data_IF_776201101247
#
_entry.id   IF_776201101247
#
_cell.length_a   1.000
_cell.length_b   1.000
_cell.length_c   1.000
_cell.angle_alpha   90.00
_cell.angle_beta   90.00
_cell.angle_gamma   90.00
#
_symmetry.space_group_name_H-M   'P 1'
#
loop_
_entity.id
_entity.type
_entity.pdbx_description
1 polymer ?
#
# COMPACT_ATOMS: atom_id res chain seq x y z
N UNK A 1 19.33 8.59 24.03
CA UNK A 1 18.70 8.00 23.70
C UNK A 1 18.82 7.89 21.90
N UNK A 2 18.27 6.46 21.92
CA UNK A 2 18.73 6.08 19.81
C UNK A 2 17.55 6.22 19.06
N UNK A 3 17.89 6.17 18.28
CA UNK A 3 16.59 6.74 17.23
C UNK A 3 16.10 5.36 16.69
N UNK A 4 14.29 5.26 16.48
CA UNK A 4 14.03 4.09 15.06
C UNK A 4 14.04 4.33 14.50
N UNK A 5 14.57 2.96 13.66
CA UNK A 5 15.30 2.56 12.24
C UNK A 5 16.53 2.61 12.02
N UNK A 6 17.12 3.09 13.49
CA UNK A 6 18.49 3.26 13.26
C UNK A 6 19.98 1.86 14.01
N UNK A 7 20.65 2.06 14.24
CA UNK A 7 21.75 1.07 15.00
C UNK A 7 22.22 1.56 16.59
N UNK A 8 22.22 0.57 17.37
CA UNK A 8 22.96 1.08 18.61
C UNK A 8 23.93 -0.41 18.79
N UNK A 9 24.98 0.05 19.47
CA UNK A 9 25.75 -0.82 20.10
C UNK A 9 26.16 -0.68 21.76
N UNK A 10 25.43 -1.94 22.23
CA UNK A 10 25.93 -1.65 23.49
C UNK A 10 26.57 -2.67 24.01
N UNK A 11 27.61 -2.19 24.78
CA UNK A 11 29.07 -2.76 25.44
C UNK A 11 29.31 -2.81 26.72
N UNK A 12 29.13 -4.13 27.25
CA UNK A 12 29.98 -4.53 28.81
C UNK A 12 31.66 -4.54 28.09
N UNK A 13 32.64 -4.01 29.36
CA UNK A 13 33.81 -4.24 30.09
C UNK A 13 33.95 -5.38 30.44
N UNK A 14 35.15 -6.11 30.63
CA UNK A 14 35.20 -7.50 31.29
C UNK A 14 36.76 -7.51 31.44
N UNK A 15 37.53 -7.89 32.29
CA UNK A 15 38.68 -8.11 32.61
C UNK A 15 39.36 -9.77 32.57
N UNK A 16 39.22 -9.89 31.39
CA UNK A 16 40.37 -11.04 31.36
C UNK A 16 41.26 -10.44 29.60
N UNK A 17 42.48 -10.64 29.82
CA UNK A 17 43.47 -10.97 28.19
C UNK A 17 42.93 -12.46 28.36
N UNK A 18 42.47 -13.26 27.95
CA UNK A 18 42.64 -14.11 27.34
C UNK A 18 43.88 -14.88 26.74
N UNK A 19 44.88 -15.51 27.53
CA UNK A 19 45.67 -16.27 26.96
C UNK A 19 45.79 -17.22 25.93
N UNK A 20 44.57 -17.95 25.77
CA UNK A 20 43.27 -17.97 24.76
C UNK A 20 42.51 -17.71 24.59
N UNK A 21 41.65 -17.09 22.98
CA UNK A 21 40.14 -16.63 23.03
C UNK A 21 39.36 -17.88 23.05
N UNK A 22 40.01 -19.04 22.80
CA UNK A 22 39.05 -19.94 22.33
C UNK A 22 38.49 -21.06 23.21
N UNK A 23 38.78 -21.24 24.45
CA UNK A 23 38.44 -21.83 25.63
C UNK A 23 38.16 -21.35 27.07
N UNK A 24 36.57 -21.09 27.06
CA UNK A 24 36.23 -21.34 27.96
C UNK A 24 35.12 -19.15 28.08
N UNK A 25 35.39 -18.77 27.16
CA UNK A 25 34.69 -17.47 27.12
C UNK A 25 33.56 -17.45 26.44
N UNK A 26 32.21 -17.04 27.41
CA UNK A 26 30.69 -16.99 27.45
C UNK A 26 29.71 -15.81 27.72
N UNK A 27 29.89 -15.25 26.47
CA UNK A 27 29.14 -14.52 26.16
C UNK A 27 27.52 -14.69 25.73
N UNK A 28 26.75 -13.81 26.94
CA UNK A 28 25.07 -14.08 27.00
C UNK A 28 24.55 -12.63 26.99
N UNK A 29 23.76 -11.91 26.17
CA UNK A 29 22.78 -11.42 26.84
C UNK A 29 21.61 -11.37 26.59
N UNK A 30 20.70 -10.91 27.39
CA UNK A 30 19.42 -10.88 28.59
C UNK A 30 18.55 -9.64 27.83
N UNK A 31 17.70 -9.82 27.51
CA UNK A 31 16.97 -8.89 27.93
C UNK A 31 15.57 -8.84 28.86
N UNK A 32 16.17 -7.97 30.11
CA UNK A 32 15.62 -7.67 31.32
C UNK A 32 14.20 -7.49 31.49
N UNK A 33 13.09 -8.22 31.29
CA UNK A 33 11.64 -8.14 31.48
C UNK A 33 11.47 -9.17 32.94
N UNK A 34 10.36 -9.25 33.22
CA UNK A 34 9.86 -10.21 34.78
C UNK A 34 9.96 -11.50 34.33
N UNK A 35 10.07 -11.62 33.00
CA UNK A 35 11.18 -12.98 32.55
C UNK A 35 12.29 -13.05 31.56
N UNK A 36 13.47 -12.79 32.26
CA UNK A 36 14.63 -12.75 30.88
C UNK A 36 14.66 -13.39 29.91
N UNK A 37 14.49 -12.69 28.92
CA UNK A 37 14.86 -13.73 27.64
C UNK A 37 16.49 -13.28 27.10
N UNK A 38 16.88 -14.50 26.61
CA UNK A 38 17.96 -14.52 26.06
C UNK A 38 17.89 -14.33 24.66
N UNK A 39 18.72 -12.57 23.92
CA UNK A 39 19.56 -12.33 22.89
C UNK A 39 20.03 -12.57 22.05
N UNK A 40 20.68 -13.04 22.26
CA UNK A 40 22.22 -13.97 21.63
C UNK A 40 22.79 -14.78 22.78
N UNK A 41 23.53 -15.50 22.68
CA UNK A 41 24.87 -16.08 23.56
C UNK A 41 25.90 -17.03 22.23
N UNK A 42 26.87 -16.56 23.00
CA UNK A 42 28.60 -16.95 22.23
C UNK A 42 28.69 -17.84 23.40
N UNK A 43 28.67 -19.02 22.99
CA UNK A 43 29.66 -20.17 23.66
C UNK A 43 30.52 -21.14 22.63
N UNK A 44 31.74 -21.38 23.21
CA UNK A 44 32.95 -22.81 22.41
C UNK A 44 33.00 -21.73 21.02
N UNK A 45 33.12 -20.48 20.93
CA UNK A 45 33.31 -19.73 19.53
C UNK A 45 32.13 -19.82 18.53
N UNK A 46 30.34 -20.19 19.02
CA UNK A 46 29.48 -20.29 18.29
C UNK A 46 28.11 -19.65 18.60
N UNK A 47 28.21 -18.50 17.97
CA UNK A 47 26.99 -17.86 17.98
C UNK A 47 25.40 -18.16 17.65
N UNK A 48 24.60 -18.12 18.61
CA UNK A 48 22.94 -17.89 18.86
C UNK A 48 22.49 -17.49 18.99
N UNK A 49 21.06 -17.65 18.65
CA UNK A 49 20.23 -16.33 18.82
C UNK A 49 18.26 -16.79 19.25
N UNK A 50 18.29 -16.70 20.39
CA UNK A 50 17.46 -17.84 20.79
C UNK A 50 16.08 -16.97 20.94
N UNK A 51 15.88 -15.04 20.50
CA UNK A 51 14.79 -14.88 20.35
C UNK A 51 14.24 -14.49 18.91
N UNK A 52 13.49 -15.00 18.11
CA UNK A 52 12.62 -14.59 16.88
C UNK A 52 12.50 -13.13 16.76
N UNK A 53 12.40 -12.06 17.97
CA UNK A 53 12.22 -10.77 17.86
C UNK A 53 13.82 -10.01 17.64
N UNK A 54 15.05 -10.51 17.54
CA UNK A 54 16.23 -10.19 17.45
C UNK A 54 16.54 -10.71 16.37
N UNK A 55 15.91 -12.04 15.61
CA UNK A 55 16.51 -12.85 14.22
C UNK A 55 16.76 -11.51 13.15
N UNK A 56 18.21 -11.96 12.75
CA UNK A 56 18.69 -11.24 11.93
C UNK A 56 18.98 -9.52 11.76
N UNK A 57 18.43 -9.07 13.05
CA UNK A 57 18.62 -7.48 13.31
C UNK A 57 20.37 -7.70 14.33
N UNK A 58 20.57 -8.57 15.26
CA UNK A 58 21.65 -8.87 16.58
C UNK A 58 22.93 -9.59 15.79
N UNK A 59 23.87 -9.10 16.45
CA UNK A 59 25.64 -9.49 15.75
C UNK A 59 26.43 -9.00 17.02
N UNK A 60 27.03 -9.68 17.15
CA UNK A 60 28.27 -9.59 18.43
C UNK A 60 29.25 -9.08 17.23
N UNK A 61 30.00 -8.12 18.14
CA UNK A 61 31.03 -7.35 17.61
C UNK A 61 32.43 -8.35 18.15
N UNK A 62 32.85 -9.63 17.70
CA UNK A 62 33.66 -10.65 18.38
C UNK A 62 35.10 -9.75 18.04
N UNK A 63 35.42 -9.03 17.02
CA UNK A 63 36.66 -8.55 17.11
C UNK A 63 36.94 -7.81 18.35
N UNK A 64 36.15 -7.44 19.19
CA UNK A 64 36.42 -6.54 20.32
C UNK A 64 36.56 -7.38 21.38
N UNK A 65 35.93 -8.78 21.25
CA UNK A 65 36.02 -9.51 22.40
C UNK A 65 37.84 -9.45 22.82
N UNK A 66 38.72 -9.41 22.03
CA UNK A 66 40.35 -9.26 21.76
C UNK A 66 40.73 -8.24 22.84
N UNK A 67 39.95 -6.86 22.90
CA UNK A 67 40.15 -6.06 23.73
C UNK A 67 39.14 -5.94 24.98
N UNK A 68 38.77 -7.18 25.61
CA UNK A 68 38.27 -6.47 26.85
C UNK A 68 36.82 -6.17 26.92
N UNK A 69 36.02 -6.15 25.14
CA UNK A 69 34.66 -6.26 25.49
C UNK A 69 34.19 -6.72 24.45
N UNK A 70 32.76 -6.96 24.90
CA UNK A 70 31.22 -7.69 24.80
C UNK A 70 30.44 -6.61 24.31
N UNK A 71 30.66 -6.42 22.92
CA UNK A 71 29.82 -5.74 22.19
C UNK A 71 28.23 -6.19 21.24
N UNK A 72 27.05 -5.60 21.61
CA UNK A 72 25.74 -6.09 21.20
C UNK A 72 25.99 -5.07 20.16
N UNK A 73 25.45 -5.23 18.33
CA UNK A 73 25.14 -4.34 17.72
C UNK A 73 23.71 -5.09 17.70
N UNK A 74 22.82 -3.36 17.79
CA UNK A 74 21.48 -4.15 17.37
C UNK A 74 21.00 -2.82 16.51
N UNK A 75 20.42 -3.36 15.43
CA UNK A 75 19.54 -3.02 14.16
C UNK A 75 18.37 -2.99 13.89
N UNK A 76 18.17 -2.31 12.97
CA UNK A 76 16.55 -1.62 12.69
C UNK A 76 15.85 -1.84 14.20
N UNK A 77 16.48 -0.92 14.93
CA UNK A 77 15.69 0.01 16.41
C UNK A 77 14.12 -0.35 15.73
N UNK A 78 13.65 -1.43 17.00
CA UNK A 78 12.36 -0.98 17.46
C UNK A 78 11.82 0.21 18.53
N UNK A 79 10.77 0.54 18.62
CA UNK A 79 10.13 0.99 20.26
C UNK A 79 10.55 -0.24 21.18
N UNK A 80 9.72 -1.19 20.52
CA UNK A 80 9.86 -2.33 21.91
C UNK A 80 10.92 -2.92 21.87
N UNK A 81 12.58 -2.07 21.61
CA UNK A 81 13.53 -2.71 21.99
C UNK A 81 14.22 -2.00 22.81
N UNK A 82 13.18 -0.92 23.78
CA UNK A 82 13.72 -0.40 24.81
C UNK A 82 13.49 -1.13 26.02
N UNK A 83 14.26 -0.62 26.67
CA UNK A 83 14.61 -1.79 27.90
C UNK A 83 15.50 -2.09 28.39
N UNK A 84 16.13 -3.07 29.64
CA UNK A 84 17.12 -3.11 30.40
C UNK A 84 17.69 -3.91 29.69
N UNK A 85 18.86 -4.29 29.43
CA UNK A 85 19.63 -5.55 28.62
C UNK A 85 20.65 -5.45 29.92
N UNK A 86 21.26 -7.24 30.00
CA UNK A 86 22.25 -7.76 30.63
C UNK A 86 23.41 -8.63 29.75
N UNK A 87 24.11 -8.22 29.81
CA UNK A 87 25.35 -8.81 29.30
C UNK A 87 25.90 -9.23 30.60
N UNK A 88 25.93 -10.76 30.42
CA UNK A 88 26.79 -12.26 31.49
C UNK A 88 27.76 -12.41 30.66
N UNK A 89 29.28 -12.58 31.67
CA UNK A 89 30.29 -12.71 30.76
C UNK A 89 31.16 -13.91 31.89
N UNK A 90 31.25 -15.01 31.34
CA UNK A 90 31.98 -15.93 32.15
C UNK A 90 33.29 -16.38 31.21
N UNK A 91 34.32 -16.38 32.03
CA UNK A 91 35.74 -16.49 31.51
C UNK A 91 36.27 -17.62 32.54
N UNK A 92 36.88 -17.86 32.30
CA UNK A 92 38.25 -19.25 33.29
C UNK A 92 38.31 -18.97 34.63
N UNK A 93 38.43 -17.09 34.82
CA UNK A 93 39.16 -16.19 36.10
C UNK A 93 36.79 -16.64 36.80
N UNK A 94 36.26 -16.03 35.94
CA UNK A 94 35.16 -16.29 37.00
C UNK A 94 34.10 -15.58 35.94
N UNK A 95 32.74 -15.29 36.77
CA UNK A 95 31.44 -14.60 35.30
C UNK A 95 31.50 -13.39 36.25
N UNK A 96 31.06 -12.21 35.86
CA UNK A 96 30.43 -11.11 35.82
C UNK A 96 29.21 -10.57 34.87
N UNK A 97 28.61 -10.01 34.99
CA UNK A 97 27.41 -9.07 34.70
C UNK A 97 27.08 -7.67 34.89
N UNK A 98 26.64 -6.66 33.44
CA UNK A 98 26.44 -5.98 33.97
C UNK A 98 25.57 -5.32 33.02
N UNK A 99 24.23 -4.53 33.61
CA UNK A 99 23.04 -4.24 32.85
C UNK A 99 23.18 -2.74 32.31
N UNK A 100 22.37 -2.46 31.00
CA UNK A 100 22.47 -1.15 30.50
C UNK A 100 21.06 -1.02 30.01
N UNK A 101 20.39 0.42 29.88
CA UNK A 101 19.48 1.06 29.98
C UNK A 101 19.54 1.11 28.12
N UNK A 102 19.03 0.55 27.14
CA UNK A 102 18.33 0.94 25.87
C UNK A 102 16.92 1.82 26.03
N UNK A 103 16.86 3.64 25.31
CA UNK A 103 15.47 4.07 25.22
C UNK A 103 15.40 4.13 23.81
N UNK A 104 14.68 4.02 23.04
CA UNK A 104 14.56 3.88 21.95
C UNK A 104 13.72 4.94 21.18
N UNK A 105 13.28 5.76 20.42
CA UNK A 105 12.37 7.11 20.42
C UNK A 105 12.14 7.50 19.25
N UNK A 106 11.18 7.80 18.22
CA UNK A 106 10.94 8.01 17.29
C UNK A 106 10.31 9.93 17.13
N UNK A 107 11.73 10.79 16.47
CA UNK A 107 11.27 12.01 16.37
C UNK A 107 9.93 12.90 15.60
N UNK A 108 9.04 13.80 15.63
CA UNK A 108 8.47 13.87 15.10
C UNK A 108 8.63 14.91 13.24
N UNK A 109 9.79 14.35 12.53
CA UNK A 109 10.59 15.18 12.32
C UNK A 109 9.59 15.03 10.14
N UNK A 110 8.74 14.10 10.36
CA UNK A 110 8.28 14.46 8.70
C UNK A 110 6.87 14.84 8.70
N UNK A 111 6.64 16.31 9.29
CA UNK A 111 5.87 17.20 9.57
C UNK A 111 4.55 17.13 7.97
N UNK A 112 3.92 16.68 8.20
CA UNK A 112 2.94 16.94 6.96
C UNK A 112 2.23 18.12 7.13
N UNK A 113 1.78 19.04 6.34
CA UNK A 113 0.95 20.23 6.31
C UNK A 113 0.26 20.17 5.08
N UNK A 114 -1.01 20.67 5.64
CA UNK A 114 -2.32 21.00 4.82
C UNK A 114 -3.24 22.48 5.11
N UNK A 115 -3.49 23.21 4.17
CA UNK A 115 -4.26 24.25 4.02
C UNK A 115 -6.19 24.09 3.54
N UNK A 116 -7.02 24.33 4.44
CA UNK A 116 -8.10 23.87 3.23
C UNK A 116 -9.19 25.27 3.47
N UNK A 117 -9.91 25.75 2.80
CA UNK A 117 -10.74 27.09 3.06
C UNK A 117 -12.14 26.43 3.32
N UNK A 118 -12.58 26.72 4.38
CA UNK A 118 -13.79 26.99 4.89
C UNK A 118 -15.16 27.16 3.48
N UNK A 119 -16.55 26.60 3.63
CA UNK A 119 -17.43 26.20 2.39
C UNK A 119 -17.39 28.11 2.28
N UNK A 120 -17.63 29.22 2.85
CA UNK A 120 -17.70 30.52 3.48
C UNK A 120 -16.59 31.34 2.53
N UNK A 121 -15.27 30.35 2.53
CA UNK A 121 -14.14 31.54 2.05
C UNK A 121 -13.44 31.96 3.17
N UNK A 122 -13.97 32.72 4.22
CA UNK A 122 -13.66 33.69 4.92
C UNK A 122 -12.15 33.05 6.33
N UNK A 123 -12.53 31.86 5.89
CA UNK A 123 -11.46 31.23 7.24
C UNK A 123 -10.71 29.78 6.66
N UNK A 124 -9.47 29.24 7.10
CA UNK A 124 -8.70 28.82 6.74
C UNK A 124 -8.51 27.50 7.96
N UNK A 125 -8.71 26.42 7.88
CA UNK A 125 -8.41 25.19 8.50
C UNK A 125 -6.92 24.77 8.39
N UNK A 126 -5.37 25.09 8.70
CA UNK A 126 -4.27 24.71 9.16
C UNK A 126 -4.29 23.10 10.07
N UNK A 127 -3.66 22.37 9.40
CA UNK A 127 -3.55 20.94 9.67
C UNK A 127 -1.95 20.57 9.60
N UNK A 128 -1.79 20.23 10.72
CA UNK A 128 -0.05 20.11 10.96
C UNK A 128 -0.39 18.36 11.62
N UNK A 129 0.60 17.32 10.91
CA UNK A 129 0.40 15.96 11.25
C UNK A 129 2.18 15.24 10.93
N UNK A 130 2.75 14.02 12.53
CA UNK A 130 3.58 13.72 12.46
C UNK A 130 3.27 12.47 13.12
N UNK A 131 3.99 11.52 12.66
CA UNK A 131 4.12 10.06 13.62
C UNK A 131 5.69 10.32 14.13
N UNK A 132 5.72 9.84 15.41
CA UNK A 132 6.38 9.68 16.56
C UNK A 132 6.07 8.99 17.66
N UNK A 133 7.40 8.78 18.48
CA UNK A 133 6.96 8.19 20.09
C UNK A 133 8.05 8.66 20.94
N UNK A 134 7.85 9.28 22.35
CA UNK A 134 7.18 9.02 23.04
C UNK A 134 5.43 10.28 22.35
N UNK A 135 4.61 10.23 22.83
CA UNK A 135 3.24 11.11 22.42
C UNK A 135 3.91 12.39 22.49
N UNK A 136 3.54 13.70 21.55
CA UNK A 136 4.12 14.73 21.84
C UNK A 136 2.78 15.42 22.13
N UNK A 137 3.07 16.77 22.54
CA UNK A 137 1.76 18.15 22.90
C UNK A 137 1.91 18.91 21.10
N UNK A 138 1.19 19.54 20.54
CA UNK A 138 1.42 20.21 19.61
C UNK A 138 1.09 22.16 20.14
N UNK A 139 1.85 22.86 20.35
CA UNK A 139 1.50 23.93 20.34
C UNK A 139 1.44 24.98 19.04
N UNK A 140 0.48 25.85 18.95
CA UNK A 140 0.39 26.64 17.81
C UNK A 140 0.35 28.55 17.74
N UNK A 141 1.89 28.66 17.59
CA UNK A 141 1.89 30.58 17.28
C UNK A 141 1.90 30.89 16.05
N UNK A 142 1.40 32.50 16.03
CA UNK A 142 1.48 32.98 15.28
C UNK A 142 3.22 33.70 14.90
N UNK A 143 3.13 34.59 13.71
CA UNK A 143 4.50 35.35 13.87
C UNK A 143 4.42 36.44 14.95
N UNK A 144 3.53 36.46 15.76
CA UNK A 144 3.89 37.67 16.78
C UNK A 144 3.50 36.52 18.54
N UNK A 145 4.16 35.40 18.03
CA UNK A 145 4.06 34.54 19.02
C UNK A 145 2.93 34.35 20.18
N UNK A 146 1.67 34.54 19.36
CA UNK A 146 0.18 34.83 20.03
C UNK A 146 0.06 33.03 20.14
N UNK A 147 -0.21 31.88 21.02
CA UNK A 147 -0.99 31.09 21.05
C UNK A 147 -2.39 30.70 20.56
N UNK A 148 -2.35 29.54 19.92
CA UNK A 148 -3.84 29.62 19.55
C UNK A 148 -4.09 28.26 19.98
N UNK A 149 -5.12 27.75 20.14
CA UNK A 149 -5.64 26.24 21.16
C UNK A 149 -6.24 25.63 19.50
N UNK A 150 -5.53 24.34 20.04
CA UNK A 150 -5.60 23.85 18.66
C UNK A 150 -6.51 22.36 18.58
N UNK A 151 -7.48 22.20 17.95
CA UNK A 151 -7.81 20.71 17.96
C UNK A 151 -6.44 19.27 17.50
N UNK A 152 -6.55 18.75 18.46
CA UNK A 152 -5.29 17.90 18.21
C UNK A 152 -5.86 16.63 18.71
N UNK A 153 -6.10 15.49 17.60
CA UNK A 153 -5.83 14.43 18.20
C UNK A 153 -4.68 13.69 17.74
N UNK A 154 -4.47 12.57 18.63
CA UNK A 154 -3.33 10.91 18.62
C UNK A 154 -4.06 10.09 18.69
N UNK A 155 -3.33 9.28 17.20
CA UNK A 155 -4.03 8.13 16.99
C UNK A 155 -2.51 6.87 17.27
N UNK A 156 -2.84 5.41 17.77
CA UNK A 156 -1.79 4.53 17.52
C UNK A 156 -1.20 4.81 15.76
N UNK A 157 -0.26 4.61 15.54
CA UNK A 157 -0.22 4.02 14.14
C UNK A 157 0.51 2.99 13.96
N UNK A 158 1.50 2.36 13.38
CA UNK A 158 2.21 1.00 12.78
C UNK A 158 3.75 1.39 14.14
N UNK A 159 4.76 0.01 14.00
CA UNK A 159 5.38 -0.37 15.00
C UNK A 159 5.46 0.53 16.52
N UNK A 160 4.19 0.94 17.06
CA UNK A 160 4.04 1.64 18.52
C UNK A 160 4.17 2.57 18.30
N UNK A 161 4.06 3.43 17.21
CA UNK A 161 4.47 5.22 17.31
C UNK A 161 3.06 5.87 17.56
N UNK A 162 3.20 7.03 17.61
CA UNK A 162 1.85 8.33 17.73
C UNK A 162 1.62 8.76 16.71
N UNK A 163 0.51 8.99 15.70
CA UNK A 163 -0.05 9.55 14.62
C UNK A 163 -0.68 10.80 15.11
N UNK A 164 0.39 12.13 15.10
CA UNK A 164 -0.46 13.50 16.05
C UNK A 164 -1.26 14.20 15.03
N UNK A 165 -2.32 14.18 14.91
CA UNK A 165 -2.59 15.22 13.80
C UNK A 165 -3.48 16.54 14.32
N UNK A 166 -2.61 18.09 14.28
CA UNK A 166 -3.20 19.33 15.18
C UNK A 166 -3.43 20.03 14.10
N UNK A 167 -4.89 20.56 14.52
CA UNK A 167 -5.49 21.72 13.40
C UNK A 167 -5.74 22.73 14.25
N UNK A 168 -5.79 23.97 13.39
CA UNK A 168 -6.31 25.40 14.21
C UNK A 168 -7.52 26.17 12.83
N UNK A 169 -8.34 26.93 12.88
CA UNK A 169 -9.18 27.98 11.99
C UNK A 169 -8.54 29.15 12.80
N UNK A 170 -8.04 29.96 11.26
CA UNK A 170 -7.39 31.18 11.60
C UNK A 170 -8.52 31.85 10.35
N UNK A 171 -8.41 33.19 10.47
CA UNK A 171 -8.90 34.28 9.01
C UNK A 171 -8.25 33.81 8.21
N UNK A 172 -8.64 34.19 6.60
CA UNK A 172 -8.07 34.00 5.27
C UNK A 172 -7.56 35.58 5.16
N UNK A 173 -8.11 36.11 5.61
CA UNK A 173 -7.32 37.80 5.62
C UNK A 173 -6.35 38.11 5.72
N UNK A 174 -6.34 37.40 7.64
CA UNK A 174 -4.98 37.64 8.26
C UNK A 174 -3.58 37.37 7.70
N UNK A 175 -2.77 38.39 6.84
CA UNK A 175 -1.52 38.09 6.10
C UNK A 175 -0.52 37.51 7.81
N UNK A 176 -0.33 36.77 8.07
CA UNK A 176 0.53 36.03 9.67
C UNK A 176 0.72 34.71 8.16
N UNK A 177 2.15 33.95 9.50
CA UNK A 177 2.61 33.34 9.11
C UNK A 177 2.15 32.03 10.67
N UNK A 178 1.74 31.13 10.63
CA UNK A 178 1.57 30.41 11.68
C UNK A 178 2.36 28.76 11.71
N UNK A 179 3.03 28.51 13.34
CA UNK A 179 3.70 27.81 13.17
C UNK A 179 3.45 26.70 14.18
N UNK A 180 3.36 25.30 13.65
CA UNK A 180 3.31 24.21 14.88
C UNK A 180 4.31 23.85 15.36
N UNK A 181 4.22 23.61 16.61
CA UNK A 181 5.88 22.96 17.19
C UNK A 181 4.93 21.88 17.93
N UNK A 182 5.56 19.82 17.70
CA UNK A 182 5.77 19.35 18.82
C UNK A 182 6.53 19.89 19.96
N UNK A 183 6.25 19.49 21.08
CA UNK A 183 6.66 20.18 22.31
C UNK A 183 8.09 19.21 23.08
N UNK A 184 7.61 17.88 22.25
CA UNK A 184 8.66 16.59 22.75
C UNK A 184 9.93 16.85 22.30
N UNK A 185 10.67 17.32 21.05
CA UNK A 185 11.22 17.20 20.26
C UNK A 185 12.10 18.55 19.39
N UNK A 186 10.73 19.23 19.73
CA UNK A 186 10.92 21.01 18.91
C UNK A 186 10.72 20.83 17.41
N UNK A 187 10.37 19.89 16.82
CA UNK A 187 10.00 19.83 15.61
C UNK A 187 9.16 21.08 15.09
N UNK A 188 8.76 21.64 14.37
CA UNK A 188 7.97 22.72 13.87
C UNK A 188 8.12 22.95 12.39
N UNK A 189 6.52 23.71 12.15
CA UNK A 189 6.65 23.89 10.87
C UNK A 189 5.39 24.79 10.60
N UNK A 190 6.13 25.86 9.62
CA UNK A 190 5.41 27.43 9.71
C UNK A 190 4.53 27.22 8.22
N UNK A 191 3.37 27.19 8.58
CA UNK A 191 2.52 27.87 7.29
C UNK A 191 2.43 29.26 6.41
N UNK A 192 2.21 29.55 5.57
CA UNK A 192 2.35 30.68 4.95
C UNK A 192 0.53 30.71 4.08
N UNK A 193 -0.11 31.41 4.52
CA UNK A 193 -1.47 31.47 3.87
C UNK A 193 -0.92 32.07 2.62
N UNK A 194 -1.60 31.46 1.41
CA UNK A 194 -1.58 32.03 -0.04
C UNK A 194 -2.89 33.00 0.04
N UNK A 195 -2.54 34.57 -0.82
CA UNK A 195 -3.45 35.60 -1.23
C UNK A 195 -4.77 34.81 -1.81
N UNK A 196 -4.60 33.94 -2.81
CA UNK A 196 -5.67 33.47 -3.58
C UNK A 196 -5.59 31.76 -3.24
N UNK A 197 -6.36 31.53 -2.18
CA UNK A 197 -6.84 30.34 -2.22
C UNK A 197 -8.34 29.57 -3.45
N UNK A 198 -7.61 28.75 -4.02
CA UNK A 198 -8.76 28.44 -4.81
C UNK A 198 -9.76 27.92 -4.23
N UNK A 199 -10.57 27.93 -4.22
CA UNK A 199 -12.07 27.37 -4.14
C UNK A 199 -12.41 26.90 -5.01
N UNK A 200 -12.83 25.30 -4.54
CA UNK A 200 -13.39 25.17 -5.81
C UNK A 200 -15.19 25.33 -5.68
N UNK A 201 -14.96 26.51 -6.75
CA UNK A 201 -16.10 27.49 -6.38
C UNK A 201 -17.34 26.99 -8.02
N UNK A 202 -18.59 26.17 -7.35
CA UNK A 202 -19.43 26.56 -8.25
C UNK A 202 -19.84 26.36 -9.62
N UNK A 203 -20.06 25.30 -10.48
CA UNK A 203 -20.54 25.20 -11.52
C UNK A 203 -21.42 24.15 -11.31
N UNK A 204 -22.93 24.89 -11.18
CA UNK A 204 -24.03 23.78 -11.26
C UNK A 204 -25.34 24.87 -11.54
N UNK A 205 -25.27 26.18 -11.17
CA UNK A 205 -26.19 27.44 -10.43
C UNK A 205 -27.17 27.44 -11.98
N UNK A 206 -26.51 27.69 -13.05
CA UNK A 206 -27.05 27.98 -14.50
C UNK A 206 -27.71 26.60 -15.06
N UNK A 207 -26.79 25.46 -14.97
CA UNK A 207 -28.02 24.02 -15.46
C UNK A 207 -29.09 23.55 -14.87
N UNK A 208 -29.25 23.59 -13.51
CA UNK A 208 -30.55 23.44 -12.69
C UNK A 208 -31.93 24.58 -13.18
N UNK A 209 -31.81 25.74 -13.31
CA UNK A 209 -32.59 26.45 -13.48
C UNK A 209 -32.97 26.15 -15.12
N UNK A 210 -32.12 25.49 -16.30
CA UNK A 210 -32.03 25.43 -17.53
C UNK A 210 -32.97 23.84 -17.74
N UNK A 211 -32.21 23.58 -16.96
CA UNK A 211 -33.11 21.83 -16.95
C UNK A 211 -34.08 21.91 -16.69
N UNK A 212 -34.98 22.90 -15.53
CA UNK A 212 -36.34 22.61 -14.69
C UNK A 212 -37.04 23.53 -15.67
N UNK A 213 -36.50 24.74 -16.49
CA UNK A 213 -37.35 25.06 -17.31
C UNK A 213 -38.01 24.48 -19.00
N UNK A 214 -36.77 23.21 -19.20
CA UNK A 214 -36.90 22.35 -20.77
C UNK A 214 -37.69 21.21 -20.05
N UNK A 215 -37.82 21.22 -18.48
CA UNK A 215 -39.18 20.16 -18.06
C UNK A 215 -40.15 20.82 -18.24
N UNK A 216 -40.33 22.19 -17.85
CA UNK A 216 -41.50 22.43 -17.46
C UNK A 216 -42.23 22.66 -19.10
N UNK A 217 -41.46 23.14 -19.88
CA UNK A 217 -41.82 23.24 -21.55
C UNK A 217 -42.28 22.14 -22.23
N UNK A 218 -41.69 20.57 -21.69
CA UNK A 218 -41.72 19.63 -21.94
C UNK A 218 -43.12 18.68 -21.83
N UNK A 219 -43.47 19.37 -20.30
CA UNK A 219 -44.57 19.14 -19.89
C UNK A 219 -45.83 19.69 -20.51
N UNK A 220 -46.04 20.84 -20.49
CA UNK A 220 -46.48 21.88 -21.49
C UNK A 220 -47.04 21.39 -22.70
N UNK A 221 -45.91 20.73 -23.33
CA UNK A 221 -45.91 20.10 -24.92
C UNK A 221 -46.52 19.05 -24.70
N UNK A 222 -46.45 18.13 -23.62
CA UNK A 222 -47.21 16.58 -24.08
C UNK A 222 -48.42 17.15 -22.90
N UNK A 223 -48.96 18.22 -22.47
CA UNK A 223 -50.10 18.74 -21.86
C UNK A 223 -50.99 18.70 -23.04
N UNK A 224 -50.46 19.84 -24.29
CA UNK A 224 -51.40 20.32 -25.56
C UNK A 224 -51.86 18.81 -26.41
N UNK A 225 -50.76 17.68 -26.17
CA UNK A 225 -50.50 16.70 -27.22
C UNK A 225 -51.92 15.78 -26.68
N UNK A 226 -51.83 15.23 -25.45
CA UNK A 226 -53.11 14.66 -24.95
C UNK A 226 -54.29 15.66 -24.79
N UNK A 227 -54.47 16.98 -24.21
CA UNK A 227 -55.32 17.85 -24.88
C UNK A 227 -56.24 18.00 -26.21
N UNK A 228 -55.41 17.40 -27.07
CA UNK A 228 -55.72 17.45 -28.22
C UNK A 228 -56.22 16.15 -28.80
N UNK A 229 -55.60 15.30 -28.40
CA UNK A 229 -56.10 13.50 -28.38
C UNK A 229 -57.25 13.57 -27.29
N UNK A 230 -57.61 14.28 -26.57
CA UNK A 230 -58.81 13.92 -25.80
C UNK A 230 -60.45 14.88 -26.25
N UNK A 231 -60.15 15.77 -27.45
CA UNK A 231 -61.13 16.31 -28.01
C UNK A 231 -61.22 15.92 -29.57
N UNK A 232 -60.54 14.97 -29.41
CA UNK A 232 -60.76 13.93 -30.95
C UNK A 232 -61.60 12.88 -31.11
N UNK A 233 -62.11 12.42 -29.49
CA UNK A 233 -63.69 11.35 -29.58
C UNK A 233 -64.67 11.86 -28.49
N UNK A 234 -65.92 12.27 -28.67
CA UNK A 234 -67.11 12.73 -28.47
C UNK A 234 -68.31 11.50 -28.36
N UNK A 235 -68.19 10.92 -26.87
CA UNK A 235 -69.49 10.35 -26.44
C UNK A 235 -70.05 9.06 -27.53
N UNK A 236 -71.29 8.38 -26.47
CA UNK A 236 -71.43 8.36 -25.00
C UNK A 236 -72.01 7.36 -24.33
N UNK A 237 -72.39 7.18 -22.92
CA UNK A 237 -73.28 6.46 -22.20
C UNK A 237 -72.49 5.49 -21.61
N UNK A 238 -72.92 5.18 -20.38
CA UNK A 238 -74.30 5.01 -19.60
C UNK A 238 -73.50 5.14 -17.89
N UNK A 239 -74.17 5.32 -16.88
CA UNK A 239 -74.93 5.28 -15.21
C UNK A 239 -74.29 4.06 -14.81
N UNK A 240 -74.37 4.51 -13.24
CA UNK A 240 -74.81 3.81 -12.18
C UNK A 240 -73.71 3.21 -11.19
N UNK A 241 -73.36 3.19 -9.96
CA UNK A 241 -73.61 3.20 -8.55
C UNK A 241 -73.14 1.76 -8.35
N UNK A 242 -72.06 1.91 -6.29
CA UNK A 242 -72.19 1.34 -5.71
C UNK A 242 -72.17 -0.24 -5.62
N UNK A 243 -70.97 -0.56 -4.50
CA UNK A 243 -71.37 -1.63 -3.37
C UNK A 243 -69.89 -1.39 -2.61
N UNK A 244 -69.70 -1.89 -1.61
CA UNK A 244 -68.67 -2.37 -0.65
C UNK A 244 -68.89 -3.70 0.06
N UNK A 245 -67.74 -3.72 0.38
CA UNK A 245 -67.32 -5.89 1.13
C UNK A 245 -66.87 -6.62 0.27
N UNK A 246 -65.85 -7.12 1.12
CA UNK A 246 -65.34 -8.69 1.18
C UNK A 246 -63.61 -8.61 1.33
N UNK A 247 -63.29 -9.40 2.71
CA UNK A 247 -62.19 -9.49 3.34
C UNK A 247 -62.06 -10.83 2.71
N UNK A 248 -60.60 -10.97 2.77
CA UNK A 248 -59.79 -12.05 2.94
C UNK A 248 -59.67 -13.73 1.80
N UNK A 249 -58.37 -13.41 1.15
CA UNK A 249 -57.53 -14.23 1.18
C UNK A 249 -56.40 -14.43 0.54
N UNK A 250 -55.26 -14.76 0.63
CA UNK A 250 -53.87 -15.45 0.80
C UNK A 250 -53.53 -15.57 -1.22
N UNK A 251 -52.39 -15.23 -1.23
CA UNK A 251 -51.15 -15.96 -2.13
C UNK A 251 -49.78 -15.23 -2.58
N UNK A 252 -48.78 -15.29 -1.61
CA UNK A 252 -47.68 -14.77 -2.38
C UNK A 252 -47.44 -13.76 -3.60
N UNK A 253 -46.20 -12.75 -3.20
CA UNK A 253 -45.00 -12.22 -3.51
C UNK A 253 -44.27 -11.43 -3.58
N UNK A 254 -42.51 -11.72 -2.79
CA UNK A 254 -41.64 -10.79 -3.38
C UNK A 254 -41.85 -9.33 -1.95
N UNK A 255 -41.10 -9.79 -1.12
CA UNK A 255 -40.65 -8.30 -0.62
C UNK A 255 -39.46 -7.58 -1.47
N UNK A 256 -39.91 -6.36 -1.90
CA UNK A 256 -39.20 -5.12 -2.17
C UNK A 256 -38.48 -4.27 -1.05
N UNK A 257 -37.51 -4.72 -0.61
CA UNK A 257 -36.65 -3.95 0.20
C UNK A 257 -35.65 -2.45 -0.94
N UNK A 258 -36.10 -1.12 -1.02
CA UNK A 258 -34.96 -0.18 -1.21
C UNK A 258 -34.08 -0.33 -1.32
N UNK A 259 -33.56 -0.32 -2.26
CA UNK A 259 -32.08 0.38 -2.00
C UNK A 259 -32.10 1.70 -2.02
N UNK A 260 -31.13 2.33 -0.85
CA UNK A 260 -30.49 3.67 -1.14
C UNK A 260 -29.58 4.05 -2.00
N UNK A 261 -29.42 4.25 -3.14
CA UNK A 261 -28.07 5.07 -4.43
C UNK A 261 -27.62 5.45 -3.23
N UNK A 262 -26.13 5.24 -3.40
CA UNK A 262 -25.48 6.31 -2.83
C UNK A 262 -24.69 7.16 -4.34
N UNK A 263 -24.92 8.17 -4.80
CA UNK A 263 -24.07 9.18 -5.60
C UNK A 263 -22.38 8.89 -5.39
N UNK A 264 -22.25 8.56 -6.33
CA UNK A 264 -20.89 8.04 -6.21
C UNK A 264 -20.17 9.45 -7.39
N UNK A 265 -19.75 10.40 -6.59
CA UNK A 265 -19.16 11.60 -7.14
C UNK A 265 -17.64 11.57 -8.34
N UNK A 266 -18.24 11.91 -9.43
CA UNK A 266 -17.08 11.44 -10.59
C UNK A 266 -16.13 12.48 -10.65
N UNK A 267 -14.92 11.73 -10.19
CA UNK A 267 -13.55 12.66 -10.49
C UNK A 267 -13.09 12.46 -11.90
N UNK A 268 -12.74 13.39 -12.70
CA UNK A 268 -11.96 13.71 -14.03
C UNK A 268 -10.77 13.24 -13.38
N UNK A 269 -10.12 12.95 -14.11
CA UNK A 269 -8.47 12.45 -13.64
C UNK A 269 -8.08 13.13 -15.13
N UNK A 270 -6.97 14.25 -14.76
CA UNK A 270 -5.99 14.55 -14.95
C UNK A 270 -4.63 14.21 -14.52
N UNK A 271 -3.67 14.05 -14.94
CA UNK A 271 -2.08 13.85 -14.93
C UNK A 271 -2.24 12.68 -14.05
N UNK A 272 -0.90 11.65 -14.52
CA UNK A 272 -0.36 10.11 -14.52
C UNK A 272 -0.51 9.93 -12.95
N UNK A 273 -0.35 10.99 -11.78
CA UNK A 273 -0.37 11.10 -10.60
C UNK A 273 -1.71 10.62 -9.75
N UNK A 274 -2.64 11.05 -10.70
CA UNK A 274 -3.88 10.49 -10.14
C UNK A 274 -4.22 9.09 -10.87
N UNK A 275 -4.01 8.54 -11.83
CA UNK A 275 -3.82 7.09 -11.80
C UNK A 275 -3.29 6.12 -11.24
N UNK A 276 -1.55 6.54 -11.15
CA UNK A 276 -0.98 5.78 -9.76
C UNK A 276 -2.08 5.21 -8.64
N UNK A 277 -2.33 6.99 -8.21
CA UNK A 277 -3.27 6.53 -6.60
C UNK A 277 -4.59 5.63 -6.84
N UNK A 278 -5.02 6.21 -8.22
CA UNK A 278 -6.38 5.14 -8.21
C UNK A 278 -5.98 3.75 -8.25
N UNK A 279 -4.82 3.36 -9.00
CA UNK A 279 -4.71 1.68 -8.85
C UNK A 279 -3.73 1.07 -7.90
N UNK A 280 -3.01 2.01 -6.87
CA UNK A 280 -3.14 1.38 -5.53
C UNK A 280 -3.82 1.27 -4.47
N UNK A 281 -5.28 2.03 -4.79
CA UNK A 281 -6.40 2.34 -3.86
C UNK A 281 -6.80 1.16 -4.15
N UNK A 282 -7.18 0.52 -5.57
CA UNK A 282 -7.63 -0.65 -6.13
C UNK A 282 -7.27 -1.55 -5.74
N UNK A 283 -6.25 -1.53 -5.81
CA UNK A 283 -5.16 -3.36 -5.34
C UNK A 283 -4.71 -2.81 -3.80
N UNK A 284 -5.01 -2.10 -3.16
CA UNK A 284 -4.86 -2.10 -1.59
C UNK A 284 -5.68 -2.28 -1.10
N UNK A 285 -7.23 -2.48 -2.01
CA UNK A 285 -8.98 -2.69 -1.63
C UNK A 285 -9.24 -4.15 -2.05
N UNK A 286 -8.35 -4.43 -2.93
CA UNK A 286 -8.40 -6.16 -3.45
C UNK A 286 -7.73 -6.97 -2.55
N UNK A 287 -6.36 -6.14 -1.88
CA UNK A 287 -5.49 -6.69 -0.71
C UNK A 287 -6.56 -6.94 0.48
N UNK A 288 -7.22 -6.46 0.55
CA UNK A 288 -8.00 -6.25 1.83
C UNK A 288 -9.22 -7.22 2.21
N UNK A 289 -10.28 -7.49 0.65
CA UNK A 289 -10.57 -8.24 0.72
C UNK A 289 -10.59 -9.91 0.73
N UNK A 290 -9.11 -10.12 0.69
CA UNK A 290 -9.02 -11.49 0.82
C UNK A 290 -8.27 -11.72 1.96
N UNK A 291 -9.27 -11.76 2.55
CA UNK A 291 -9.29 -12.71 3.97
C UNK A 291 -9.39 -13.66 3.76
N UNK A 292 -9.53 -14.28 2.24
CA UNK A 292 -9.06 -15.34 1.97
C UNK A 292 -7.54 -15.85 1.35
N UNK A 293 -6.70 -15.72 2.42
CA UNK A 293 -5.77 -17.03 2.35
C UNK A 293 -4.95 -17.18 1.95
N UNK A 294 -3.76 -17.40 1.49
CA UNK A 294 -2.95 -18.25 0.81
C UNK A 294 -3.14 -20.13 0.43
N UNK A 295 -4.71 -19.97 0.46
CA UNK A 295 -4.90 -21.05 -0.62
C UNK A 295 -5.41 -20.75 -1.71
N UNK A 296 -4.48 -20.55 -2.44
CA UNK A 296 -4.30 -20.67 -3.65
C UNK A 296 -2.85 -21.58 -3.55
N UNK A 297 -2.90 -22.51 -3.71
CA UNK A 297 -1.56 -23.46 -3.85
C UNK A 297 -0.81 -23.84 -2.83
N UNK A 298 -0.98 -24.35 -1.66
CA UNK A 298 -0.21 -24.69 -0.75
C UNK A 298 1.55 -24.00 -0.53
N UNK A 299 1.47 -22.41 -0.42
CA UNK A 299 2.48 -22.33 -1.18
C UNK A 299 2.79 -20.89 -0.05
N UNK A 300 3.54 -20.72 0.62
CA UNK A 300 3.98 -19.64 1.79
C UNK A 300 5.10 -19.05 0.99
N UNK A 301 5.00 -17.63 0.78
CA UNK A 301 5.73 -16.91 -0.07
C UNK A 301 7.42 -16.63 0.29
N UNK A 302 7.40 -17.57 1.96
CA UNK A 302 8.68 -17.95 2.09
C UNK A 302 9.74 -18.75 1.32
N UNK A 303 9.25 -19.68 0.61
CA UNK A 303 9.68 -20.91 -0.24
C UNK A 303 9.77 -20.33 -1.54
N UNK A 304 9.37 -19.07 -1.99
CA UNK A 304 9.59 -18.87 -3.04
C UNK A 304 11.10 -18.59 -3.39
N UNK A 305 11.68 -18.18 -2.89
CA UNK A 305 13.22 -18.34 -3.18
C UNK A 305 14.12 -19.68 -3.64
N UNK A 306 13.46 -20.61 -2.76
CA UNK A 306 13.43 -21.82 -3.25
C UNK A 306 13.21 -22.81 -4.28
N UNK A 307 12.44 -21.93 -4.94
CA UNK A 307 11.27 -23.06 -6.14
C UNK A 307 11.51 -21.68 -7.46
N UNK A 308 12.20 -20.60 -7.19
CA UNK A 308 13.13 -20.12 -8.32
C UNK A 308 13.95 -20.45 -8.95
N UNK A 309 13.89 -21.31 -10.40
CA UNK A 309 15.01 -21.12 -11.21
C UNK A 309 14.97 -21.05 -12.28
N UNK A 310 16.41 -20.63 -12.93
CA UNK A 310 16.05 -20.19 -14.77
C UNK A 310 16.37 -21.41 -15.66
N UNK A 311 16.36 -21.37 -16.87
CA UNK A 311 16.50 -22.67 -17.69
C UNK A 311 17.17 -23.41 -17.60
N UNK A 312 18.65 -22.78 -16.89
CA UNK A 312 19.83 -24.07 -16.24
C UNK A 312 19.71 -25.10 -15.54
N UNK A 313 18.36 -24.56 -14.29
CA UNK A 313 18.16 -25.25 -13.17
C UNK A 313 18.87 -24.39 -11.88
N UNK A 314 19.54 -23.51 -12.15
CA UNK A 314 20.50 -22.77 -11.72
C UNK A 314 19.31 -21.96 -10.59
N UNK A 315 19.83 -21.60 -9.12
CA UNK A 315 18.33 -20.77 -8.08
C UNK A 315 18.77 -19.31 -8.28
N UNK A 316 17.71 -18.61 -9.01
CA UNK A 316 17.51 -17.23 -9.19
C UNK A 316 17.36 -16.18 -7.88
N UNK A 317 18.01 -14.82 -7.53
CA UNK A 317 17.65 -14.47 -6.67
C UNK A 317 16.30 -13.74 -7.20
N UNK A 318 15.33 -13.37 -5.97
CA UNK A 318 14.32 -12.73 -6.03
C UNK A 318 14.17 -11.73 -7.03
N UNK A 319 15.26 -10.53 -6.82
CA UNK A 319 15.05 -9.56 -7.46
C UNK A 319 15.15 -9.17 -9.31
N UNK A 320 15.68 -10.86 -9.42
CA UNK A 320 15.75 -10.91 -10.70
C UNK A 320 14.05 -11.46 -11.51
N UNK A 321 13.05 -11.85 -10.67
CA UNK A 321 12.02 -11.73 -11.14
C UNK A 321 11.23 -10.59 -11.81
N UNK A 322 12.02 -9.08 -11.35
CA UNK A 322 11.68 -7.78 -11.97
C UNK A 322 12.14 -7.91 -13.10
N UNK A 323 11.42 -7.60 -14.18
CA UNK A 323 12.40 -7.66 -15.62
C UNK A 323 13.15 -6.47 -15.85
N UNK A 324 14.86 -6.11 -16.27
CA UNK A 324 15.14 -4.59 -16.66
C UNK A 324 14.18 -4.20 -17.36
N UNK A 325 14.31 -2.65 -17.60
CA UNK A 325 13.76 -1.64 -18.76
C UNK A 325 13.63 -2.25 -20.41
N UNK A 326 12.72 -2.23 -20.64
CA UNK A 326 12.50 -2.73 -22.15
C UNK A 326 12.86 -3.76 -22.20
N UNK A 327 12.78 -4.94 -21.03
CA UNK A 327 12.86 -6.87 -21.53
C UNK A 327 11.18 -7.25 -20.34
N UNK A 328 11.05 -8.45 -21.52
CA UNK A 328 10.33 -9.32 -21.13
C UNK A 328 10.69 -10.29 -20.37
N UNK A 329 10.20 -10.82 -19.41
CA UNK A 329 10.16 -11.66 -18.22
C UNK A 329 8.84 -13.17 -18.85
N UNK A 330 9.48 -14.15 -18.63
CA UNK A 330 7.88 -14.84 -18.72
C UNK A 330 8.38 -16.18 -17.49
N UNK A 331 7.60 -16.20 -16.72
CA UNK A 331 7.51 -17.53 -15.84
C UNK A 331 6.77 -18.31 -15.99
N UNK A 332 7.15 -19.12 -16.31
CA UNK A 332 6.69 -20.37 -16.19
C UNK A 332 6.34 -21.65 -15.38
N UNK A 333 5.34 -22.23 -15.26
CA UNK A 333 5.29 -23.06 -13.64
C UNK A 333 3.77 -24.00 -14.01
N UNK A 334 4.23 -25.04 -13.51
CA UNK A 334 2.35 -25.82 -13.83
C UNK A 334 1.58 -25.18 -13.27
N UNK A 335 0.00 -25.91 -13.51
CA UNK A 335 -0.89 -25.55 -12.70
C UNK A 335 -0.56 -25.59 -11.01
N UNK A 336 -1.09 -24.94 -10.26
CA UNK A 336 -1.09 -24.75 -8.62
C UNK A 336 1.07 -24.74 -8.49
N UNK A 337 1.41 -24.10 -8.85
CA UNK A 337 2.99 -23.68 -8.95
C UNK A 337 2.88 -22.76 -8.37
N UNK A 338 1.98 -21.90 -7.89
CA UNK A 338 1.78 -20.15 -6.82
C UNK A 338 2.37 -19.43 -8.25
N UNK A 339 2.11 -19.58 -9.34
CA UNK A 339 2.46 -18.08 -10.37
C UNK A 339 1.46 -16.66 -9.95
N UNK A 340 0.32 -16.94 -9.76
CA UNK A 340 -0.74 -16.00 -9.52
C UNK A 340 -0.51 -15.64 -8.06
N UNK A 341 0.36 -16.36 -6.94
CA UNK A 341 0.76 -16.12 -6.01
C UNK A 341 1.83 -14.73 -5.66
N UNK A 342 3.12 -15.41 -6.99
CA UNK A 342 4.38 -13.77 -7.27
C UNK A 342 3.34 -12.91 -7.90
N UNK A 343 2.58 -13.22 -8.88
CA UNK A 343 2.11 -11.81 -9.22
C UNK A 343 1.40 -10.51 -7.73
N UNK A 344 0.87 -11.16 -6.93
CA UNK A 344 0.36 -11.12 -6.13
C UNK A 344 1.38 -10.46 -4.67
N UNK A 345 2.42 -11.27 -4.57
CA UNK A 345 3.69 -10.84 -3.73
C UNK A 345 4.16 -9.73 -4.30
N UNK A 346 4.37 -9.14 -5.99
CA UNK A 346 4.95 -8.24 -7.05
C UNK A 346 3.89 -6.45 -6.61
N UNK A 347 2.47 -7.11 -6.53
CA UNK A 347 1.51 -6.43 -6.20
C UNK A 347 1.14 -5.34 -4.84
N UNK A 348 1.28 -6.56 -3.76
CA UNK A 348 1.66 -6.01 -2.45
C UNK A 348 2.69 -5.14 -1.95
N UNK A 349 3.94 -5.74 -2.41
CA UNK A 349 4.78 -4.82 -2.52
C UNK A 349 5.09 -3.33 -2.94
N UNK A 350 4.41 -3.33 -3.79
CA UNK A 350 4.07 -1.91 -4.38
C UNK A 350 2.69 -1.05 -3.44
N UNK A 351 1.84 -1.36 -2.94
CA UNK A 351 0.54 -0.81 -2.35
C UNK A 351 0.90 -0.56 -0.86
N UNK A 352 2.15 -0.43 -0.95
CA UNK A 352 2.66 -0.50 1.09
C UNK A 352 2.28 -1.69 2.06
N UNK A 353 1.56 -2.63 1.92
CA UNK A 353 0.85 -3.61 2.49
C UNK A 353 1.07 -4.74 3.05
N UNK A 354 2.49 -5.39 2.43
CA UNK A 354 2.96 -6.65 3.24
C UNK A 354 4.74 -7.18 3.26
N UNK A 355 4.95 -7.90 3.35
CA UNK A 355 6.43 -8.35 3.61
C UNK A 355 7.38 -7.63 2.63
N UNK A 356 8.57 -6.60 2.65
CA UNK A 356 8.98 -6.44 2.43
C UNK A 356 10.15 -7.60 0.51
N UNK A 357 9.49 -8.18 0.19
CA UNK A 357 10.21 -9.49 -0.39
C UNK A 357 10.82 -8.41 -1.86
N UNK A 358 10.68 -7.69 -1.97
CA UNK A 358 10.74 -6.55 -3.51
C UNK A 358 10.88 -5.29 -2.81
N UNK A 359 11.89 -4.26 -3.10
CA UNK A 359 11.32 -2.69 -3.28
C UNK A 359 10.42 -2.40 -4.30
N UNK A 360 9.17 -2.48 -3.96
CA UNK A 360 8.52 -2.24 -5.61
C UNK A 360 8.42 -0.52 -5.45
N UNK A 361 8.78 0.30 -4.33
CA UNK A 361 8.67 1.61 -4.93
C UNK A 361 9.52 2.47 -5.35
N UNK A 362 10.22 2.28 -6.43
CA UNK A 362 10.68 2.67 -7.93
C UNK A 362 9.96 2.23 -8.96
N UNK A 363 8.91 1.83 -8.99
CA UNK A 363 7.75 1.49 -9.95
C UNK A 363 7.10 3.00 -10.04
N UNK A 364 6.68 3.58 -10.80
CA UNK A 364 6.19 5.04 -10.92
C UNK A 364 4.90 4.16 -11.33
N UNK A 365 4.48 3.38 -11.95
CA UNK A 365 3.63 2.53 -12.43
C UNK A 365 3.38 1.25 -12.75
N UNK A 366 2.51 0.16 -12.10
CA UNK A 366 2.20 -0.95 -12.04
C UNK A 366 0.85 -0.95 -12.79
N UNK A 367 0.51 -1.65 -13.39
CA UNK A 367 -0.95 -2.30 -14.56
C UNK A 367 -0.92 -3.94 -14.30
N UNK A 368 -1.26 -4.59 -13.70
CA UNK A 368 -1.94 -5.84 -13.38
C UNK A 368 -3.27 -6.38 -14.21
N UNK A 369 -2.93 -7.21 -14.92
CA UNK A 369 -4.25 -7.84 -15.79
C UNK A 369 -4.37 -9.39 -15.47
N UNK A 370 -5.54 -9.71 -15.11
CA UNK A 370 -5.77 -11.13 -14.96
C UNK A 370 -6.30 -11.49 -16.69
N UNK A 371 -5.20 -12.35 -16.94
CA UNK A 371 -5.46 -12.87 -18.22
C UNK A 371 -5.92 -14.85 -18.38
N UNK A 372 -6.89 -15.38 -17.26
CA UNK A 372 -7.64 -16.26 -17.29
C UNK A 372 -8.89 -16.07 -17.96
N UNK A 373 -9.46 -15.02 -18.08
CA UNK A 373 -10.87 -15.01 -18.58
C UNK A 373 -10.77 -14.21 -19.82
N UNK A 374 -9.24 -13.63 -20.85
CA UNK A 374 -9.80 -12.72 -21.54
C UNK A 374 -10.57 -13.02 -22.81
N UNK A 375 -11.42 -12.10 -23.25
CA UNK A 375 -12.52 -12.64 -24.82
C UNK A 375 -12.08 -11.36 -25.38
N UNK A 376 -10.88 -10.58 -25.29
CA UNK A 376 -11.02 -9.41 -26.07
C UNK A 376 -9.55 -8.77 -26.11
N UNK A 377 -9.35 -7.56 -26.51
CA UNK A 377 -8.36 -6.79 -26.58
C UNK A 377 -7.85 -6.31 -25.02
N UNK A 378 -6.64 -6.80 -25.24
CA UNK A 378 -5.78 -6.73 -23.60
C UNK A 378 -5.93 -5.48 -22.36
N UNK A 379 -5.74 -3.82 -23.45
CA UNK A 379 -5.79 -2.62 -22.44
C UNK A 379 -7.52 -2.68 -22.35
N UNK A 380 -8.69 -2.70 -22.69
CA UNK A 380 -10.02 -2.97 -22.91
C UNK A 380 -10.31 -3.66 -21.77
N UNK A 381 -9.69 -4.91 -21.48
CA UNK A 381 -9.99 -5.80 -20.90
C UNK A 381 -9.56 -5.23 -19.72
N UNK A 382 -8.79 -4.57 -19.17
CA UNK A 382 -7.81 -4.29 -18.12
C UNK A 382 -8.47 -3.39 -17.81
N UNK A 383 -8.83 -2.03 -18.35
CA UNK A 383 -9.92 -0.90 -17.87
C UNK A 383 -10.87 -1.43 -17.59
N UNK A 384 -11.25 -2.38 -18.22
CA UNK A 384 -12.99 -3.40 -17.14
C UNK A 384 -12.60 -3.57 -16.13
N UNK A 385 -11.52 -4.72 -15.92
CA UNK A 385 -11.20 -4.92 -14.52
C UNK A 385 -10.73 -4.04 -13.41
N UNK A 386 -10.46 -2.60 -13.88
CA UNK A 386 -9.69 -1.99 -13.17
C UNK A 386 -10.67 -0.58 -13.20
N UNK A 387 -12.02 -0.94 -13.17
CA UNK A 387 -13.03 -0.19 -13.79
C UNK A 387 -12.65 1.25 -13.63
N UNK A 388 -12.23 1.65 -15.00
CA UNK A 388 -11.45 2.64 -15.97
C UNK A 388 -12.08 2.71 -17.07
N UNK A 389 -13.17 2.35 -17.29
CA UNK A 389 -13.99 2.21 -18.56
C UNK A 389 -13.91 4.17 -18.86
N UNK A 390 -14.90 4.56 -17.78
CA UNK A 390 -15.61 5.82 -18.48
C UNK A 390 -14.09 6.96 -17.62
N UNK A 391 -12.87 7.01 -17.09
CA UNK A 391 -11.73 7.17 -16.62
C UNK A 391 -10.34 7.87 -17.58
N UNK A 392 -9.80 6.80 -18.24
CA UNK A 392 -8.69 6.79 -19.18
C UNK A 392 -9.11 5.74 -20.39
N UNK A 393 -8.83 5.83 -21.72
CA UNK A 393 -8.84 5.37 -22.84
C UNK A 393 -8.24 4.01 -22.56
N UNK A 394 -8.06 3.28 -23.49
CA UNK A 394 -6.76 2.37 -24.02
C UNK A 394 -5.60 2.60 -24.40
N UNK A 395 -6.27 3.67 -25.27
CA UNK A 395 -4.53 4.30 -25.83
C UNK A 395 -3.60 5.25 -24.79
N UNK A 396 -4.38 6.14 -24.16
CA UNK A 396 -3.64 6.37 -22.87
C UNK A 396 -3.40 5.63 -22.04
N UNK A 397 -3.90 4.52 -21.48
CA UNK A 397 -3.34 3.59 -20.75
C UNK A 397 -1.90 2.79 -21.45
N UNK A 398 -2.00 2.65 -23.01
CA UNK A 398 -1.35 2.17 -23.70
C UNK A 398 0.39 3.28 -23.51
N UNK A 399 -0.23 4.27 -23.78
CA UNK A 399 1.02 5.24 -23.77
C UNK A 399 1.61 5.93 -22.35
N UNK A 400 0.97 5.50 -21.13
CA UNK A 400 0.93 5.96 -20.04
C UNK A 400 2.18 5.02 -19.75
N UNK A 401 1.93 3.45 -19.97
CA UNK A 401 3.04 2.61 -19.61
C UNK A 401 4.39 2.73 -20.80
N UNK A 402 4.19 3.27 -21.37
CA UNK A 402 5.64 3.36 -22.70
C UNK A 402 5.90 4.42 -22.42
N UNK A 403 6.19 5.82 -21.51
CA UNK A 403 6.65 6.78 -21.33
C UNK A 403 7.54 6.48 -20.26
N UNK A 404 7.69 5.61 -19.52
CA UNK A 404 9.15 5.39 -18.46
C UNK A 404 9.41 4.31 -18.54
N UNK A 405 10.84 4.07 -18.04
CA UNK A 405 11.69 2.56 -17.79
C UNK A 405 11.24 2.20 -16.44
N UNK A 406 10.28 3.07 -15.16
CA UNK A 406 9.70 2.38 -13.83
C UNK A 406 7.85 1.80 -14.18
N UNK A 407 7.80 1.81 -15.54
CA UNK A 407 6.66 1.02 -15.80
C UNK A 407 6.60 -0.66 -15.53
N UNK A 408 5.56 -0.97 -15.33
CA UNK A 408 5.56 -2.48 -15.00
C UNK A 408 4.39 -3.35 -15.69
N UNK A 409 4.26 -3.80 -16.37
CA UNK A 409 3.05 -4.54 -17.05
C UNK A 409 3.24 -6.06 -16.48
N UNK A 410 1.74 -6.29 -15.67
CA UNK A 410 2.05 -7.69 -15.36
C UNK A 410 0.90 -8.36 -15.81
N UNK A 411 1.03 -9.27 -16.53
CA UNK A 411 -0.02 -10.46 -17.40
C UNK A 411 0.48 -11.80 -16.63
N UNK A 412 -1.26 -11.73 -15.80
CA UNK A 412 -1.40 -13.21 -14.67
C UNK A 412 -2.04 -13.88 -15.67
N UNK A 413 -1.29 -15.61 -16.14
CA UNK A 413 -1.67 -16.61 -16.23
C UNK A 413 -2.35 -16.42 -18.13
N UNK A 414 -1.42 -15.96 -18.65
CA UNK A 414 -1.64 -15.69 -20.08
C UNK A 414 -1.36 -16.46 -20.79
N UNK A 415 -2.21 -16.90 -22.11
CA UNK A 415 -2.16 -18.14 -22.91
C UNK A 415 -2.43 -17.66 -24.27
N UNK A 416 -1.65 -18.03 -25.04
CA UNK A 416 -1.19 -17.27 -26.42
C UNK A 416 -2.94 -18.49 -27.10
N UNK A 417 -3.47 -18.06 -28.22
CA UNK A 417 -4.89 -18.29 -28.75
C UNK A 417 -5.71 -17.51 -29.16
N UNK A 418 -5.73 -16.24 -28.39
CA UNK A 418 -7.19 -15.17 -28.95
C UNK A 418 -6.39 -14.05 -29.63
N UNK A 419 -6.68 -14.44 -30.74
CA UNK A 419 -6.10 -13.25 -31.91
C UNK A 419 -6.43 -11.96 -31.35
N UNK A 420 -6.84 -11.63 -30.74
CA UNK A 420 -7.43 -10.16 -30.05
C UNK A 420 -6.11 -9.57 -29.15
N UNK A 421 -5.84 -10.51 -28.18
CA UNK A 421 -5.14 -10.37 -27.20
C UNK A 421 -3.77 -10.50 -27.94
N UNK A 422 -3.63 -11.24 -28.66
CA UNK A 422 -2.15 -11.55 -28.75
C UNK A 422 -1.99 -10.52 -30.29
N UNK A 423 -2.79 -10.19 -30.98
CA UNK A 423 -1.92 -8.93 -31.35
C UNK A 423 -1.91 -7.69 -30.70
N UNK A 424 -3.12 -7.20 -29.45
CA UNK A 424 -2.17 -5.90 -29.12
C UNK A 424 -1.19 -6.59 -28.26
N UNK A 425 -0.98 -7.34 -27.39
CA UNK A 425 0.60 -7.27 -27.00
C UNK A 425 1.43 -7.52 -28.15
N UNK A 426 1.61 -8.13 -28.83
CA UNK A 426 2.39 -7.82 -29.92
C UNK A 426 3.08 -6.65 -30.29
N UNK A 427 1.92 -6.09 -30.51
CA UNK A 427 2.19 -4.23 -31.20
C UNK A 427 2.64 -3.43 -30.09
N UNK A 428 1.57 -3.79 -28.51
CA UNK A 428 2.43 -3.17 -27.43
C UNK A 428 3.94 -3.46 -27.12
N UNK A 429 4.36 -4.84 -27.30
CA UNK A 429 5.68 -5.27 -27.23
C UNK A 429 6.66 -4.34 -28.36
N UNK A 430 6.20 -4.11 -29.68
CA UNK A 430 7.11 -3.40 -30.14
C UNK A 430 7.03 -2.00 -30.26
N UNK A 431 5.89 -1.41 -29.79
CA UNK A 431 6.00 0.00 -29.49
C UNK A 431 6.21 0.54 -28.00
N UNK A 432 6.81 -0.55 -27.00
CA UNK A 432 6.67 -0.80 -25.47
C UNK A 432 7.93 0.71 -25.13
N UNK A 433 8.72 1.03 -25.86
CA UNK A 433 9.79 1.75 -25.49
C UNK A 433 10.87 1.09 -24.16
N UNK A 434 10.48 1.36 -22.92
CA UNK A 434 11.52 1.11 -21.89
C UNK A 434 10.28 0.34 -20.94
N UNK A 435 9.05 -0.20 -21.13
CA UNK A 435 8.01 -0.71 -20.04
C UNK A 435 8.83 -1.97 -20.28
N UNK A 436 8.75 -2.53 -18.60
CA UNK A 436 9.19 -3.48 -18.32
C UNK A 436 8.12 -4.33 -18.18
N UNK A 437 7.78 -6.01 -18.66
CA UNK A 437 6.77 -6.86 -18.82
C UNK A 437 6.77 -8.14 -18.26
N UNK A 438 6.32 -8.54 -17.38
CA UNK A 438 6.37 -9.73 -16.65
C UNK A 438 5.09 -10.92 -16.86
N UNK A 439 5.05 -11.73 -17.72
CA UNK A 439 4.00 -12.60 -17.95
C UNK A 439 4.09 -14.12 -17.61
N UNK A 440 2.91 -14.54 -16.39
CA UNK A 440 2.84 -15.37 -16.20
C UNK A 440 2.50 -16.84 -16.55
N UNK A 441 2.41 -17.74 -17.40
CA UNK A 441 1.77 -18.73 -17.81
C UNK A 441 2.22 -20.14 -17.61
N UNK A 442 1.18 -21.34 -18.07
CA UNK A 442 1.49 -22.78 -18.11
C UNK A 442 2.78 -22.82 -18.77
N UNK A 443 3.32 -24.11 -18.92
CA UNK A 443 4.36 -24.58 -20.00
C UNK A 443 3.63 -24.83 -21.03
N UNK A 444 4.52 -24.12 -22.19
CA UNK A 444 3.86 -24.18 -23.28
C UNK A 444 2.74 -23.78 -23.80
N UNK A 445 1.71 -23.00 -23.16
CA UNK A 445 0.77 -21.65 -23.43
C UNK A 445 1.86 -20.66 -24.00
N UNK A 446 2.62 -20.57 -24.19
CA UNK A 446 2.96 -19.27 -25.17
C UNK A 446 4.26 -19.38 -25.99
N UNK A 447 4.11 -20.27 -27.02
CA UNK A 447 4.92 -20.80 -27.87
C UNK A 447 5.45 -19.79 -28.71
N UNK A 448 5.11 -18.71 -29.44
CA UNK A 448 5.79 -17.80 -30.01
C UNK A 448 6.25 -16.43 -29.38
N UNK A 449 5.55 -15.92 -28.09
CA UNK A 449 6.65 -15.07 -27.19
C UNK A 449 7.74 -15.98 -26.53
N UNK A 450 8.15 -17.30 -26.32
CA UNK A 450 9.01 -17.39 -26.00
C UNK A 450 10.52 -17.89 -27.56
N UNK A 451 9.80 -17.65 -28.14
CA UNK A 451 10.74 -17.69 -29.85
C UNK A 451 11.41 -16.35 -29.79
N UNK A 452 10.43 -15.69 -29.46
CA UNK A 452 10.94 -13.72 -29.27
C UNK A 452 11.62 -13.50 -28.49
N UNK A 453 12.19 -14.52 -27.53
CA UNK A 453 12.68 -13.76 -25.95
C UNK A 453 14.15 -14.35 -25.59
N UNK A 454 15.24 -13.44 -25.41
CA UNK A 454 16.42 -14.37 -25.29
C UNK A 454 16.56 -15.47 -24.20
N UNK A 455 17.40 -16.04 -24.33
CA UNK A 455 17.70 -17.21 -23.37
C UNK A 455 17.19 -16.71 -22.08
N UNK A 456 17.73 -15.33 -21.52
CA UNK A 456 18.10 -14.65 -20.16
C UNK A 456 16.32 -14.57 -19.72
N UNK A 457 15.41 -14.56 -20.71
CA UNK A 457 13.72 -13.88 -20.43
C UNK A 457 12.81 -15.32 -19.60
N UNK A 458 13.45 -16.40 -19.32
CA UNK A 458 12.28 -17.51 -18.70
C UNK A 458 13.01 -17.70 -17.65
N UNK A 459 12.19 -17.60 -16.44
CA UNK A 459 12.32 -18.28 -15.40
C UNK A 459 10.98 -19.57 -15.45
N UNK A 460 11.33 -20.42 -14.24
CA UNK A 460 10.33 -21.78 -14.04
C UNK A 460 10.61 -21.67 -12.53
N UNK A 461 9.40 -21.86 -12.35
CA UNK A 461 9.05 -22.10 -10.53
C UNK A 461 8.42 -23.47 -10.58
N UNK A 462 9.11 -23.82 -9.81
CA UNK A 462 8.96 -25.65 -9.40
C UNK A 462 8.08 -26.10 -8.47
N UNK A 463 7.36 -27.17 -8.32
CA UNK A 463 6.65 -27.82 -7.17
C UNK A 463 7.83 -28.37 -6.00
N UNK A 464 8.27 -28.50 -5.05
CA UNK A 464 8.38 -29.32 -4.41
C UNK A 464 7.90 -30.64 -4.26
N UNK A 465 8.58 -31.76 -4.64
CA UNK A 465 8.09 -33.13 -4.20
C UNK A 465 7.76 -33.07 -2.73
N UNK A 466 7.04 -32.74 -2.26
CA UNK A 466 7.19 -33.04 -0.36
C UNK A 466 7.98 -34.65 -0.35
N UNK A 467 8.45 -34.50 0.52
CA UNK A 467 9.00 -36.03 1.19
C UNK A 467 8.15 -35.56 2.51
N UNK A 468 7.94 -37.08 2.75
CA UNK A 468 6.74 -37.38 3.82
C UNK A 468 7.04 -36.74 4.94
#
# INVERSE_FOLDING_TARGET
MSEYGGNVVLGCKFSSQPENPQNGLKVIWHWMTSNPQEVMRLEDSVESFASPKYHGRVKLLSDELKNGWAKLQISDLRITDSGSYQCFIQTTEGHDYKTISLSVGAPYKSITKRIETTAEGDKVVLTCQSEGYPESVVVWQNGNLQEHHPNTTTKPAPDNLFKVTSHIEVSSTEKNNYTCNFTKDGYSATFHIPDEILSPHGKNDVLIPVLCIGFLLAALGLGMVTYKHKKGSRSPSTRNCLVDDGENSTSATACLKRDKERELEEIVITEEENLRSHLKARYSEFSLTTKVRCDCDNFAAEELPHRLQNNEGLHVRLQDLLPKAGKVLLLEGPSSSGKTTVANILLSSWTDGAPKFFDGSFLDLLLYVNCSALRGDLFEEARTQLSLIDKVSAEELRTALAKSDKTLLLLDGYKEGNHFSDETLRRFLSDRGSCRVLVTSCPGDCPVLKQTLTTEGTLKLHMQSGKY
#
